data_IF_363725851403
#
_entry.id   IF_363725851403
#
_cell.length_a   1.000
_cell.length_b   1.000
_cell.length_c   1.000
_cell.angle_alpha   90.00
_cell.angle_beta   90.00
_cell.angle_gamma   90.00
#
_symmetry.space_group_name_H-M   'P 1'
#
loop_
_entity.id
_entity.type
_entity.pdbx_description
1 polymer ?
#
# COMPACT_ATOMS: atom_id res chain seq x y z
N UNK A 1 -14.27 5.61 -11.04
CA UNK A 1 -14.82 4.34 -11.77
C UNK A 1 -15.60 4.40 -10.36
N UNK A 2 -17.00 4.18 -10.48
CA UNK A 2 -18.01 3.63 -9.54
C UNK A 2 -18.37 2.76 -9.12
N UNK A 3 -18.72 1.87 -7.60
CA UNK A 3 -18.96 0.61 -6.79
C UNK A 3 -19.97 -0.20 -7.83
N UNK A 4 -20.76 0.49 -8.61
CA UNK A 4 -21.50 -0.44 -9.35
C UNK A 4 -21.01 -0.97 -10.62
N UNK A 5 -20.14 0.10 -11.84
CA UNK A 5 -19.44 -0.05 -12.83
C UNK A 5 -18.37 -1.14 -12.27
N UNK A 6 -18.12 -1.00 -11.39
CA UNK A 6 -16.62 -2.32 -10.72
C UNK A 6 -17.21 -3.27 -10.94
N UNK A 7 -18.39 -3.41 -10.04
CA UNK A 7 -19.09 -4.80 -10.03
C UNK A 7 -19.47 -4.99 -11.52
N UNK A 8 -20.19 -4.36 -12.43
CA UNK A 8 -20.28 -4.71 -13.78
C UNK A 8 -19.02 -5.47 -14.50
N UNK A 9 -18.10 -4.65 -13.87
CA UNK A 9 -16.62 -5.40 -14.95
C UNK A 9 -16.29 -7.11 -14.31
N UNK A 10 -16.37 -7.08 -12.77
CA UNK A 10 -16.24 -8.29 -12.44
C UNK A 10 -16.89 -9.33 -12.87
N UNK A 11 -18.05 -8.81 -12.37
CA UNK A 11 -19.07 -9.84 -13.43
C UNK A 11 -18.51 -10.47 -14.51
N UNK A 12 -18.98 -9.38 -15.44
CA UNK A 12 -18.28 -9.62 -16.78
C UNK A 12 -17.20 -10.67 -16.93
N UNK A 13 -16.01 -10.52 -16.58
CA UNK A 13 -15.17 -11.42 -16.46
C UNK A 13 -15.31 -12.59 -15.76
N UNK A 14 -15.70 -12.70 -15.06
CA UNK A 14 -16.19 -13.79 -14.20
C UNK A 14 -17.06 -15.08 -15.58
N UNK A 15 -17.57 -14.15 -15.63
CA UNK A 15 -18.85 -15.10 -16.90
C UNK A 15 -17.78 -15.23 -18.33
N UNK A 16 -16.71 -14.56 -18.11
CA UNK A 16 -15.64 -14.93 -19.67
C UNK A 16 -14.90 -16.00 -19.26
N UNK A 17 -14.23 -16.63 -20.51
CA UNK A 17 -13.05 -17.47 -20.48
C UNK A 17 -11.69 -16.69 -20.33
N UNK A 18 -11.28 -15.45 -19.91
CA UNK A 18 -10.42 -14.39 -19.66
C UNK A 18 -9.80 -15.27 -17.85
N UNK A 19 -8.83 -15.29 -18.12
CA UNK A 19 -7.68 -16.10 -16.84
C UNK A 19 -7.63 -15.25 -15.91
N UNK A 20 -7.45 -13.70 -16.47
CA UNK A 20 -6.63 -12.62 -15.91
C UNK A 20 -7.66 -11.04 -16.26
N UNK A 21 -8.09 -10.20 -15.11
CA UNK A 21 -8.28 -9.05 -15.51
C UNK A 21 -7.47 -7.87 -14.95
N UNK A 22 -7.53 -7.07 -15.26
CA UNK A 22 -6.22 -5.82 -14.56
C UNK A 22 -7.28 -4.68 -14.71
N UNK A 23 -7.25 -3.89 -13.82
CA UNK A 23 -7.67 -3.06 -13.50
C UNK A 23 -6.67 -1.80 -12.73
N UNK A 24 -7.46 -0.55 -13.29
CA UNK A 24 -6.13 0.65 -12.61
C UNK A 24 -7.38 1.28 -11.68
N UNK A 25 -6.75 1.55 -10.34
CA UNK A 25 -7.73 2.02 -9.35
C UNK A 25 -6.74 2.91 -8.49
N UNK A 26 -7.05 3.97 -8.68
CA UNK A 26 -6.11 5.26 -7.94
C UNK A 26 -4.56 5.31 -8.87
N UNK A 27 -4.93 5.16 -10.45
CA UNK A 27 -3.87 5.22 -10.95
C UNK A 27 -2.92 4.14 -10.68
N UNK A 28 -3.15 3.31 -10.08
CA UNK A 28 -2.01 1.93 -10.13
C UNK A 28 -2.93 0.84 -10.50
N UNK A 29 -2.18 -0.34 -11.08
CA UNK A 29 -2.71 -1.71 -11.12
C UNK A 29 -3.30 -2.48 -10.17
N UNK A 30 -4.42 -3.11 -10.29
CA UNK A 30 -4.63 -3.93 -9.52
C UNK A 30 -5.05 -5.35 -10.64
N UNK A 31 -4.94 -6.73 -10.45
CA UNK A 31 -5.06 -7.46 -11.12
C UNK A 31 -5.56 -8.93 -10.12
N UNK A 32 -6.18 -9.29 -11.32
CA UNK A 32 -7.41 -10.48 -10.38
C UNK A 32 -6.91 -11.66 -11.18
N UNK A 33 -6.75 -12.68 -11.07
CA UNK A 33 -6.49 -13.87 -11.49
C UNK A 33 -7.43 -15.01 -11.11
N UNK A 34 -7.82 -15.59 -12.04
CA UNK A 34 -8.27 -16.90 -11.68
C UNK A 34 -7.64 -18.31 -11.67
N UNK A 35 -7.74 -18.83 -11.06
CA UNK A 35 -7.50 -20.50 -10.66
C UNK A 35 -8.65 -21.41 -10.66
N UNK A 36 -8.27 -22.51 -10.70
CA UNK A 36 -8.81 -23.35 -10.06
C UNK A 36 -10.28 -23.42 -9.21
N UNK A 37 -9.85 -23.24 -8.21
CA UNK A 37 -10.53 -23.08 -6.88
C UNK A 37 -10.29 -21.87 -6.33
N UNK A 38 -9.97 -20.44 -7.05
CA UNK A 38 -10.57 -19.67 -6.30
C UNK A 38 -10.05 -18.15 -7.67
N UNK A 39 -10.36 -16.63 -7.48
CA UNK A 39 -9.54 -15.55 -7.64
C UNK A 39 -8.54 -15.33 -6.67
N UNK A 40 -7.48 -14.87 -7.06
CA UNK A 40 -6.22 -14.19 -6.87
C UNK A 40 -6.42 -12.92 -7.16
N UNK A 41 -6.80 -11.52 -6.01
CA UNK A 41 -6.32 -10.15 -6.33
C UNK A 41 -4.98 -10.11 -6.03
N UNK A 42 -4.06 -9.23 -6.51
CA UNK A 42 -2.87 -8.22 -6.41
C UNK A 42 -3.24 -7.03 -6.55
N UNK A 43 -1.93 -6.46 -5.88
CA UNK A 43 -1.85 -4.59 -6.03
C UNK A 43 -0.42 -4.59 -5.73
N UNK A 44 0.53 -4.21 -6.70
CA UNK A 44 1.33 -3.15 -6.17
C UNK A 44 1.47 -2.09 -5.04
N UNK A 45 2.44 -2.44 -3.97
CA UNK A 45 2.91 -1.15 -3.61
C UNK A 45 3.64 -0.44 -3.77
N UNK A 46 3.61 0.57 -4.91
CA UNK A 46 4.57 1.63 -5.46
C UNK A 46 4.79 2.39 -4.51
N UNK A 47 6.48 2.37 -4.44
CA UNK A 47 7.52 3.09 -3.33
C UNK A 47 8.10 4.00 -4.02
N UNK A 48 8.17 5.50 -2.86
CA UNK A 48 9.00 6.24 -3.48
C UNK A 48 10.67 6.50 -3.07
N UNK A 49 11.10 5.16 -3.06
CA UNK A 49 12.46 4.49 -2.63
C UNK A 49 12.53 3.19 -3.15
N UNK A 50 13.91 3.11 -3.81
CA UNK A 50 14.27 1.58 -4.16
C UNK A 50 14.35 1.13 -2.64
N UNK A 51 13.52 -0.41 -2.92
CA UNK A 51 13.45 -1.65 -1.84
C UNK A 51 14.85 -2.25 -1.81
N UNK A 52 15.41 -2.08 -0.39
CA UNK A 52 16.65 -2.84 -0.18
C UNK A 52 16.32 -3.82 1.32
N UNK A 53 17.26 -4.24 1.91
CA UNK A 53 17.04 -5.18 3.08
C UNK A 53 16.28 -4.50 4.43
N UNK A 54 16.89 -3.27 4.28
CA UNK A 54 16.20 -2.52 5.50
C UNK A 54 15.00 -2.48 5.30
N UNK A 55 14.41 -1.75 4.22
CA UNK A 55 13.15 -1.72 4.16
C UNK A 55 11.56 -3.00 4.21
N UNK A 56 12.74 -4.44 3.55
CA UNK A 56 12.38 -5.94 3.90
C UNK A 56 12.41 -6.24 5.33
N UNK A 57 13.23 -5.63 6.11
CA UNK A 57 13.33 -6.32 7.24
C UNK A 57 12.04 -5.36 7.99
N UNK A 58 12.18 -3.79 7.72
CA UNK A 58 10.60 -2.87 8.28
C UNK A 58 9.12 -3.84 7.71
N UNK A 59 9.00 -4.65 6.72
CA UNK A 59 8.05 -5.12 6.22
C UNK A 59 7.97 -6.16 6.87
N UNK A 60 8.31 -6.77 7.03
CA UNK A 60 8.44 -8.45 7.82
C UNK A 60 8.29 -8.29 9.24
N UNK A 61 8.23 -7.11 10.00
CA UNK A 61 7.65 -6.54 10.68
C UNK A 61 6.03 -5.74 11.14
N UNK A 62 5.97 -5.34 10.51
CA UNK A 62 4.97 -4.85 10.29
C UNK A 62 3.74 -6.22 9.97
N UNK A 63 4.48 -7.18 8.80
CA UNK A 63 3.45 -8.18 8.30
C UNK A 63 2.84 -8.50 9.52
N UNK A 64 3.49 -8.67 10.69
CA UNK A 64 3.04 -9.77 11.95
C UNK A 64 1.91 -9.20 12.63
N UNK A 65 2.17 -7.82 12.66
CA UNK A 65 1.04 -6.76 13.69
C UNK A 65 0.01 -6.89 12.63
N UNK A 66 0.25 -6.58 10.91
CA UNK A 66 -1.13 -6.90 10.15
C UNK A 66 -1.99 -8.06 10.58
N UNK A 67 -1.48 -8.94 10.49
CA UNK A 67 -1.92 -10.94 10.14
C UNK A 67 -2.94 -10.39 11.71
N UNK A 68 -2.24 -9.96 12.88
CA UNK A 68 -2.74 -10.04 14.03
C UNK A 68 -4.07 -9.30 14.18
N UNK A 69 -3.71 -8.21 13.15
CA UNK A 69 -4.92 -6.76 13.34
C UNK A 69 -6.20 -7.44 12.24
N UNK A 70 -5.92 -7.54 11.02
CA UNK A 70 -6.73 -8.14 10.29
C UNK A 70 -7.67 -9.40 10.26
N UNK A 71 -6.46 -10.63 10.56
CA UNK A 71 -6.67 -11.82 10.86
C UNK A 71 -6.79 -12.38 8.75
N UNK A 72 -7.35 -12.93 9.18
CA UNK A 72 -8.36 -13.91 7.26
C UNK A 72 -8.35 -12.70 6.38
N UNK A 73 -8.76 -11.40 6.71
CA UNK A 73 -8.72 -10.22 5.92
C UNK A 73 -7.22 -9.20 5.36
N UNK A 74 -6.29 -10.22 6.38
CA UNK A 74 -4.85 -9.94 5.85
C UNK A 74 -4.24 -10.36 4.51
N UNK A 75 -3.67 -9.12 3.77
CA UNK A 75 -3.31 -9.38 2.20
C UNK A 75 -1.66 -9.82 2.58
N UNK A 76 -1.23 -10.97 2.11
CA UNK A 76 -0.07 -11.21 2.21
C UNK A 76 1.05 -10.39 1.47
N UNK A 77 1.73 -9.65 1.80
CA UNK A 77 2.83 -8.72 1.15
C UNK A 77 3.82 -9.88 0.61
N UNK A 78 4.50 -9.79 -0.88
CA UNK A 78 5.71 -10.61 -1.37
C UNK A 78 6.34 -9.39 -1.64
N UNK A 79 7.55 -10.06 -2.44
CA UNK A 79 8.74 -9.70 -2.77
C UNK A 79 8.69 -10.31 -4.19
N UNK A 80 8.42 -9.44 -5.50
CA UNK A 80 8.93 -10.45 -6.78
C UNK A 80 10.33 -9.93 -6.68
N UNK A 81 11.54 -10.68 -7.11
CA UNK A 81 12.76 -10.39 -7.72
C UNK A 81 12.57 -10.18 -8.79
N UNK A 82 11.64 -10.21 -9.76
CA UNK A 82 12.01 -10.24 -11.57
C UNK A 82 11.53 -8.78 -11.95
N UNK A 83 10.43 -7.66 -10.54
CA UNK A 83 10.45 -6.52 -11.41
C UNK A 83 10.93 -5.50 -10.10
N UNK A 84 11.66 -6.50 -9.03
CA UNK A 84 12.21 -5.26 -7.96
C UNK A 84 11.38 -4.78 -6.93
N UNK A 85 9.56 -5.29 -7.10
CA UNK A 85 8.37 -4.64 -6.35
C UNK A 85 7.48 -5.45 -5.39
N UNK A 86 7.29 -4.87 -4.24
CA UNK A 86 6.60 -5.56 -3.40
C UNK A 86 5.01 -5.09 -4.15
N UNK A 87 4.53 -6.84 -3.85
CA UNK A 87 2.79 -7.04 -3.82
C UNK A 87 1.97 -7.72 -2.41
N UNK A 88 0.92 -6.53 -3.10
CA UNK A 88 -0.06 -7.28 -2.37
C UNK A 88 -0.63 -8.78 -2.62
N UNK A 89 -0.90 -9.92 -2.19
CA UNK A 89 -2.14 -10.45 -2.53
C UNK A 89 -3.07 -10.97 -1.84
N UNK A 90 -3.90 -11.31 -2.48
CA UNK A 90 -4.97 -11.67 -1.50
C UNK A 90 -6.13 -12.58 -2.37
N UNK A 91 -6.14 -13.92 -1.17
CA UNK A 91 -6.85 -15.09 -2.18
C UNK A 91 -8.84 -14.98 -1.78
N UNK A 92 -9.17 -15.27 -3.08
CA UNK A 92 -10.83 -15.34 -2.28
C UNK A 92 -11.83 -16.14 -3.26
N UNK A 93 -12.61 -16.92 -2.61
CA UNK A 93 -14.15 -18.06 -3.55
C UNK A 93 -14.24 -16.57 -4.64
N UNK A 94 -14.46 -17.28 -5.74
CA UNK A 94 -14.82 -16.86 -7.09
C UNK A 94 -16.21 -16.51 -7.23
N UNK A 95 -17.03 -16.59 -6.23
CA UNK A 95 -18.31 -17.12 -6.53
C UNK A 95 -19.39 -15.79 -6.47
N UNK A 96 -18.98 -14.29 -6.07
CA UNK A 96 -19.92 -13.49 -5.93
C UNK A 96 -18.88 -11.74 -6.30
N UNK A 97 -19.31 -11.64 -7.16
CA UNK A 97 -18.54 -10.25 -8.51
C UNK A 97 -19.07 -9.04 -6.60
N UNK A 98 -19.77 -9.31 -5.73
CA UNK A 98 -20.09 -8.51 -4.68
C UNK A 98 -18.81 -8.21 -4.11
N UNK A 99 -18.68 -9.68 -3.59
CA UNK A 99 -18.11 -9.91 -2.53
C UNK A 99 -16.61 -9.63 -2.73
N UNK A 100 -15.90 -10.18 -4.45
CA UNK A 100 -15.03 -9.24 -5.14
C UNK A 100 -14.60 -8.63 -4.63
N UNK A 101 -15.95 -7.14 -5.20
CA UNK A 101 -15.76 -6.08 -5.34
C UNK A 101 -14.96 -5.52 -3.80
N UNK A 102 -15.61 -6.22 -2.56
CA UNK A 102 -15.53 -5.53 -0.98
C UNK A 102 -13.80 -6.12 -1.18
N UNK A 103 -13.54 -7.38 -1.58
CA UNK A 103 -12.29 -7.51 -1.23
C UNK A 103 -10.81 -6.74 -2.08
N UNK A 104 -11.28 -6.24 -3.49
CA UNK A 104 -10.09 -5.35 -3.85
C UNK A 104 -10.52 -4.03 -3.09
N UNK A 105 -11.37 -3.46 -2.09
CA UNK A 105 -11.68 -1.90 -1.65
C UNK A 105 -10.87 -2.41 -0.67
N UNK A 106 -10.93 -3.28 0.54
CA UNK A 106 -10.04 -4.05 1.19
C UNK A 106 -8.70 -4.02 1.01
N UNK A 107 -8.35 -4.79 -0.13
CA UNK A 107 -7.06 -4.95 -0.82
C UNK A 107 -6.12 -3.27 -0.97
N UNK A 108 -6.83 -2.58 -1.38
CA UNK A 108 -6.46 -1.15 -2.11
C UNK A 108 -5.92 -0.66 -0.68
N UNK A 109 -7.18 -0.41 0.51
CA UNK A 109 -7.19 0.39 1.50
C UNK A 109 -5.73 -0.26 2.54
N UNK A 110 -5.38 -1.74 2.19
CA UNK A 110 -4.20 -2.31 2.95
C UNK A 110 -2.99 -1.89 2.28
N UNK A 111 -3.09 -1.92 0.75
CA UNK A 111 -2.28 -1.13 0.08
C UNK A 111 -1.57 0.74 0.32
N UNK A 112 -2.53 1.47 0.66
CA UNK A 112 -2.71 2.58 0.82
C UNK A 112 -1.67 2.86 1.95
N UNK A 113 -2.09 1.80 3.22
CA UNK A 113 -1.75 2.09 4.47
C UNK A 113 -0.16 1.16 4.51
N UNK A 114 0.28 0.52 3.81
CA UNK A 114 1.58 -0.41 3.24
C UNK A 114 2.36 0.99 2.73
N UNK A 115 2.28 1.75 2.00
CA UNK A 115 2.87 3.03 1.07
C UNK A 115 3.09 3.64 2.46
N UNK A 116 2.09 4.03 3.08
CA UNK A 116 2.57 4.80 4.42
C UNK A 116 3.59 4.62 5.18
N UNK A 117 2.79 3.29 5.52
CA UNK A 117 4.33 2.86 6.96
C UNK A 117 5.56 2.31 5.93
N UNK A 118 5.65 2.38 4.72
CA UNK A 118 7.11 2.16 3.94
C UNK A 118 7.52 3.02 3.70
N UNK A 119 6.60 4.28 3.74
CA UNK A 119 7.38 5.43 3.36
C UNK A 119 8.09 5.68 4.27
N UNK A 120 9.32 6.83 3.35
CA UNK A 120 10.62 7.23 4.08
C UNK A 120 10.64 8.12 5.15
N UNK A 121 10.23 8.25 6.29
CA UNK A 121 10.25 9.37 7.38
C UNK A 121 10.69 10.43 6.57
N UNK A 122 9.57 12.16 6.36
CA UNK A 122 10.10 13.27 6.00
C UNK A 122 11.12 13.76 6.92
N UNK A 123 12.06 13.76 6.81
CA UNK A 123 13.10 14.33 7.59
C UNK A 123 12.57 15.67 8.39
N UNK A 124 12.72 15.39 9.51
CA UNK A 124 11.90 16.74 10.23
C UNK A 124 13.21 18.26 9.50
N UNK A 125 12.48 19.08 8.92
CA UNK A 125 13.13 20.15 8.11
C UNK A 125 14.04 20.80 9.36
N UNK A 126 15.31 20.81 9.06
CA UNK A 126 16.51 21.24 10.29
C UNK A 126 16.28 22.35 10.81
N UNK A 127 15.88 22.14 12.10
CA UNK A 127 15.40 23.74 12.83
C UNK A 127 16.51 24.87 12.14
N UNK A 128 15.90 26.19 11.56
CA UNK A 128 16.61 26.90 11.00
C UNK A 128 17.96 27.44 11.95
N UNK A 129 19.38 27.69 11.53
CA UNK A 129 20.37 27.77 12.47
C UNK A 129 20.28 28.93 13.17
N UNK A 130 20.26 28.61 14.70
CA UNK A 130 20.55 29.60 15.56
C UNK A 130 20.82 30.99 15.76
N UNK A 131 20.16 32.03 14.87
CA UNK A 131 21.28 33.35 14.66
C UNK A 131 21.27 33.52 15.87
N UNK A 132 22.43 33.36 16.63
CA UNK A 132 22.78 33.19 17.57
C UNK A 132 23.58 34.72 17.87
N UNK A 133 23.86 35.82 16.84
CA UNK A 133 23.59 37.27 16.62
C UNK A 133 22.40 37.96 17.38
N UNK A 134 21.48 37.42 17.53
CA UNK A 134 19.92 37.91 17.79
C UNK A 134 20.50 37.81 19.69
N UNK A 135 21.19 36.58 20.48
CA UNK A 135 20.74 36.61 21.29
C UNK A 135 22.40 37.49 22.21
N UNK A 136 23.26 38.32 21.50
CA UNK A 136 24.13 39.37 21.90
C UNK A 136 23.49 40.65 22.51
N UNK A 137 22.28 40.55 21.72
CA UNK A 137 21.26 41.94 21.99
C UNK A 137 20.53 42.14 23.22
N UNK A 138 20.76 41.00 23.90
CA UNK A 138 20.15 40.96 24.84
C UNK A 138 20.64 41.37 26.44
N UNK A 139 22.21 41.61 26.07
CA UNK A 139 23.24 41.62 27.03
C UNK A 139 23.65 42.71 27.18
N UNK A 140 23.64 43.78 26.59
CA UNK A 140 23.71 45.33 26.28
C UNK A 140 22.59 45.99 27.39
N UNK A 141 22.40 46.01 28.40
CA UNK A 141 21.78 47.20 29.02
C UNK A 141 21.51 46.41 30.57
N UNK A 142 22.86 46.67 31.17
CA UNK A 142 22.76 46.53 32.11
C UNK A 142 24.37 47.66 32.77
N UNK A 143 24.21 48.85 32.34
CA UNK A 143 25.16 49.88 33.00
C UNK A 143 24.27 51.31 33.09
N UNK A 144 23.57 51.61 34.02
CA UNK A 144 23.58 52.83 34.52
C UNK A 144 23.19 52.49 35.93
#
# INVERSE_FOLDING_TARGET
MTSTELIGVIERWLNSAAGQLTLHIDGSPVVLTRYHDGVGCSAVVTLSVKVNDRLLHKALRYSSAAVLRLGMEAAALCWSAADEQLWLLMRREPDDPIRLCRSLEALVNQRDVWQSLLAPLARPASPPPLNLKTLAFLQGDQHA
#
